data_IF_912628794861
#
_entry.id   IF_912628794861
#
_cell.length_a   1.000
_cell.length_b   1.000
_cell.length_c   1.000
_cell.angle_alpha   90.00
_cell.angle_beta   90.00
_cell.angle_gamma   90.00
#
_symmetry.space_group_name_H-M   'P 1'
#
loop_
_entity.id
_entity.type
_entity.pdbx_description
1 polymer ?
#
# COMPACT_ATOMS: atom_id res chain seq x y z
N UNK A 1 -4.27 -29.15 37.50
CA UNK A 1 -2.94 -28.89 36.88
C UNK A 1 -2.46 -27.48 36.00
N UNK A 2 -1.39 -26.85 36.76
CA UNK A 2 -0.71 -25.46 36.18
C UNK A 2 0.25 -26.12 35.15
N UNK A 3 0.29 -24.99 34.02
CA UNK A 3 1.18 -25.23 33.04
C UNK A 3 2.45 -24.08 33.49
N UNK A 4 3.46 -24.73 33.52
CA UNK A 4 4.30 -23.90 33.60
C UNK A 4 5.64 -23.40 31.97
N UNK A 5 5.20 -22.26 31.88
CA UNK A 5 6.26 -22.04 30.68
C UNK A 5 7.56 -21.45 30.84
N UNK A 6 8.89 -21.83 30.80
CA UNK A 6 10.15 -21.25 30.78
C UNK A 6 10.38 -19.90 30.32
N UNK A 7 10.92 -19.56 30.61
CA UNK A 7 11.23 -18.00 29.93
C UNK A 7 12.28 -18.02 29.03
N UNK A 8 13.21 -19.15 28.68
CA UNK A 8 13.86 -19.85 27.47
C UNK A 8 12.80 -20.21 26.00
N UNK A 9 11.83 -21.02 26.54
CA UNK A 9 10.94 -21.17 25.94
C UNK A 9 10.28 -20.11 25.20
N UNK A 10 9.95 -19.02 25.72
CA UNK A 10 9.27 -17.80 25.57
C UNK A 10 10.30 -16.99 24.74
N UNK A 11 11.53 -17.05 24.79
CA UNK A 11 12.35 -16.10 23.91
C UNK A 11 12.94 -17.33 22.99
N UNK A 12 12.99 -18.58 22.54
CA UNK A 12 12.71 -19.54 21.38
C UNK A 12 11.95 -18.82 20.40
N UNK A 13 10.57 -18.92 21.29
CA UNK A 13 9.34 -18.62 20.68
C UNK A 13 9.40 -17.24 19.50
N UNK A 14 9.61 -16.47 20.14
CA UNK A 14 9.80 -14.90 20.08
C UNK A 14 10.83 -15.16 18.52
N UNK A 15 12.14 -15.36 18.73
CA UNK A 15 13.33 -15.53 17.94
C UNK A 15 12.81 -16.47 16.53
N UNK A 16 12.24 -17.64 16.55
CA UNK A 16 11.70 -18.39 15.94
C UNK A 16 10.50 -17.81 14.96
N UNK A 17 9.45 -16.91 15.48
CA UNK A 17 8.72 -16.21 15.07
C UNK A 17 9.27 -14.64 14.68
N UNK A 18 10.38 -14.22 15.32
CA UNK A 18 10.80 -12.89 14.39
C UNK A 18 11.39 -12.98 12.70
N UNK A 19 12.09 -14.62 13.19
CA UNK A 19 12.91 -15.19 11.67
C UNK A 19 11.94 -15.73 10.66
N UNK A 20 10.58 -16.45 10.98
CA UNK A 20 9.62 -16.70 10.00
C UNK A 20 9.31 -15.41 9.74
N UNK A 21 8.87 -14.51 10.33
CA UNK A 21 8.60 -13.38 9.59
C UNK A 21 9.30 -12.43 8.68
N UNK A 22 10.78 -12.55 9.20
CA UNK A 22 11.55 -11.89 8.11
C UNK A 22 12.12 -12.44 7.02
N UNK A 23 11.73 -13.67 6.91
CA UNK A 23 11.80 -14.38 5.71
C UNK A 23 10.27 -14.36 4.94
N UNK A 24 9.48 -14.68 5.43
CA UNK A 24 8.04 -13.96 4.68
C UNK A 24 8.25 -12.58 4.21
N UNK A 25 9.01 -10.92 4.77
CA UNK A 25 8.77 -10.36 4.70
C UNK A 25 10.06 -9.99 3.08
N UNK A 26 10.92 -10.83 3.15
CA UNK A 26 11.72 -10.99 2.28
C UNK A 26 11.30 -11.40 1.19
N UNK A 27 10.59 -12.94 0.85
CA UNK A 27 10.46 -13.83 0.04
C UNK A 27 9.18 -12.43 -0.42
N UNK A 28 8.15 -11.64 0.17
CA UNK A 28 7.23 -10.72 -0.32
C UNK A 28 7.73 -9.77 -1.47
N UNK A 29 8.45 -9.45 -0.46
CA UNK A 29 9.37 -8.40 -1.24
C UNK A 29 10.11 -8.18 -2.25
N UNK A 30 10.77 -9.62 -2.15
CA UNK A 30 11.32 -9.99 -3.49
C UNK A 30 10.71 -10.38 -4.58
N UNK A 31 9.27 -10.82 -4.55
CA UNK A 31 8.21 -11.29 -5.51
C UNK A 31 7.78 -9.94 -6.32
N UNK A 32 8.09 -8.90 -5.86
CA UNK A 32 7.35 -7.30 -6.45
C UNK A 32 6.24 -7.42 -6.67
N UNK A 33 5.78 -8.04 -5.73
CA UNK A 33 3.97 -7.49 -5.57
C UNK A 33 3.77 -7.51 -4.30
N UNK A 34 4.62 -6.88 -4.05
CA UNK A 34 4.19 -6.01 -2.60
C UNK A 34 3.91 -5.03 -2.35
N UNK A 35 3.02 -4.30 -1.71
CA UNK A 35 2.58 -2.95 -0.92
C UNK A 35 3.00 -2.82 0.40
N UNK A 36 3.61 -1.53 0.55
CA UNK A 36 4.21 -1.11 2.51
C UNK A 36 3.11 0.07 2.37
N UNK A 37 2.40 -0.31 3.67
CA UNK A 37 1.65 0.75 4.36
C UNK A 37 2.74 1.25 5.71
N UNK A 38 3.02 1.86 6.07
CA UNK A 38 3.61 3.10 7.45
C UNK A 38 2.91 3.86 7.71
N UNK A 39 3.14 4.04 8.99
CA UNK A 39 2.51 5.10 10.42
C UNK A 39 3.25 5.05 11.04
N UNK A 40 3.19 6.30 12.33
CA UNK A 40 3.75 6.92 13.40
C UNK A 40 2.94 6.00 14.38
N UNK A 41 4.13 5.62 15.48
CA UNK A 41 2.95 5.36 16.42
C UNK A 41 4.07 6.16 18.07
N UNK A 42 2.97 6.21 19.09
CA UNK A 42 3.99 6.80 20.19
C UNK A 42 4.12 5.63 21.19
N UNK A 43 5.06 5.08 21.65
CA UNK A 43 4.97 4.53 23.09
C UNK A 43 5.62 5.12 24.21
N UNK A 44 4.78 5.35 25.30
CA UNK A 44 5.03 5.72 26.67
C UNK A 44 5.86 4.94 27.41
N UNK A 45 7.20 4.73 27.51
CA UNK A 45 7.93 3.68 28.42
C UNK A 45 8.01 4.44 29.53
N UNK A 46 7.07 4.18 30.54
CA UNK A 46 7.01 4.58 31.90
C UNK A 46 8.47 3.67 32.49
N UNK A 47 9.41 4.99 33.22
CA UNK A 47 10.52 3.84 33.52
C UNK A 47 10.00 3.49 35.28
N UNK A 48 10.07 2.75 36.24
CA UNK A 48 10.08 2.85 37.37
C UNK A 48 10.73 3.41 38.34
N UNK A 49 11.49 3.75 38.07
CA UNK A 49 12.17 5.30 38.37
C UNK A 49 12.23 6.60 38.28
N UNK A 50 10.86 7.08 39.12
CA UNK A 50 10.78 8.53 39.01
C UNK A 50 12.15 9.42 39.29
N UNK A 51 12.72 9.19 38.30
CA UNK A 51 13.95 10.57 38.21
C UNK A 51 13.25 11.92 37.81
N UNK A 52 13.10 12.81 38.99
CA UNK A 52 12.02 13.77 38.92
C UNK A 52 12.95 15.61 37.44
N UNK A 53 13.95 14.58 36.92
CA UNK A 53 14.71 15.74 36.49
C UNK A 53 14.08 14.88 34.47
N UNK A 54 13.42 14.35 34.25
CA UNK A 54 13.11 13.70 32.80
C UNK A 54 12.03 13.41 32.65
N UNK A 55 10.63 14.05 33.10
CA UNK A 55 9.30 13.72 32.71
C UNK A 55 8.71 13.45 31.35
N UNK A 56 9.48 14.19 30.27
CA UNK A 56 9.58 14.42 29.08
C UNK A 56 10.46 12.83 28.30
N UNK A 57 11.03 12.38 28.74
CA UNK A 57 11.86 11.34 28.32
C UNK A 57 11.14 9.99 27.83
N UNK A 58 10.09 9.87 28.38
CA UNK A 58 9.21 8.62 28.34
C UNK A 58 8.67 8.25 27.03
N UNK A 59 8.14 9.17 26.07
CA UNK A 59 7.52 9.24 24.86
C UNK A 59 8.57 9.39 23.71
N UNK A 60 8.03 7.57 23.23
CA UNK A 60 9.01 7.35 21.80
C UNK A 60 8.39 7.54 20.52
N UNK A 61 8.17 8.51 20.01
CA UNK A 61 8.24 8.51 18.28
C UNK A 61 8.85 7.23 17.57
N UNK A 62 7.90 6.32 17.22
CA UNK A 62 8.28 5.39 16.35
C UNK A 62 7.95 5.19 15.20
N UNK A 63 7.81 4.73 13.84
CA UNK A 63 7.65 4.04 12.76
C UNK A 63 7.13 2.43 12.76
N UNK A 64 5.79 2.29 12.98
CA UNK A 64 5.59 0.85 11.93
C UNK A 64 5.19 0.63 10.80
N UNK A 65 5.46 -0.37 10.25
CA UNK A 65 5.24 -0.70 9.03
C UNK A 65 4.35 -2.21 8.93
N UNK A 66 3.88 -2.50 7.46
CA UNK A 66 3.67 -3.09 6.93
C UNK A 66 3.17 -3.84 5.38
N UNK A 67 4.04 -5.05 5.56
CA UNK A 67 3.62 -5.57 4.02
C UNK A 67 2.72 -6.16 3.79
N UNK A 68 1.85 -6.15 2.52
CA UNK A 68 0.61 -6.66 1.97
C UNK A 68 1.04 -7.39 0.15
N UNK A 69 1.01 -8.49 0.12
CA UNK A 69 0.41 -8.87 -0.86
C UNK A 69 -0.21 -8.05 -2.28
N UNK A 70 0.45 -7.48 -3.51
CA UNK A 70 -0.59 -7.30 -4.10
C UNK A 70 -1.79 -8.45 -4.54
N UNK A 71 -2.70 -8.98 -4.36
CA UNK A 71 -3.86 -10.09 -4.85
C UNK A 71 -4.91 -9.32 -6.11
N UNK A 72 -5.07 -10.29 -6.82
CA UNK A 72 -6.16 -10.06 -7.53
C UNK A 72 -5.89 -9.68 -9.36
N UNK A 73 -5.96 -10.45 -10.17
CA UNK A 73 -5.00 -9.71 -12.04
C UNK A 73 -4.06 -8.49 -11.24
N UNK A 74 -3.23 -8.97 -10.45
CA UNK A 74 -1.93 -8.30 -10.81
C UNK A 74 -0.54 -9.36 -10.68
N UNK A 75 -0.04 -9.28 -11.83
CA UNK A 75 1.32 -9.90 -12.08
C UNK A 75 2.54 -8.68 -12.11
N UNK A 76 3.71 -9.48 -11.96
CA UNK A 76 5.08 -8.65 -11.83
C UNK A 76 4.94 -7.62 -13.60
N UNK A 77 4.68 -8.58 -14.76
CA UNK A 77 4.20 -7.39 -15.61
C UNK A 77 3.66 -5.68 -15.50
N UNK A 78 2.68 -6.09 -14.95
CA UNK A 78 1.92 -4.87 -14.74
C UNK A 78 2.54 -3.98 -13.99
N UNK A 79 3.15 -3.94 -13.67
CA UNK A 79 4.36 -3.06 -12.25
C UNK A 79 5.57 -2.93 -12.92
N UNK A 80 5.71 -3.56 -14.25
CA UNK A 80 7.00 -2.86 -15.44
C UNK A 80 7.26 -2.21 -15.91
N UNK A 81 6.53 -0.72 -15.46
CA UNK A 81 6.09 0.13 -16.54
C UNK A 81 6.73 1.82 -15.84
N UNK A 82 7.85 1.28 -14.94
CA UNK A 82 9.04 2.66 -14.26
C UNK A 82 9.35 2.91 -15.51
N UNK A 83 10.03 3.37 -16.73
CA UNK A 83 10.21 3.49 -17.88
C UNK A 83 9.34 4.41 -18.49
N UNK A 84 8.21 3.83 -18.77
CA UNK A 84 6.76 4.42 -19.52
C UNK A 84 6.62 5.73 -18.20
N UNK A 85 6.59 4.96 -16.88
CA UNK A 85 6.17 6.81 -15.92
C UNK A 85 6.81 7.60 -15.97
N UNK A 86 8.66 7.30 -15.67
CA UNK A 86 9.43 8.28 -15.74
C UNK A 86 9.26 9.32 -16.85
N UNK A 87 9.09 8.58 -18.40
CA UNK A 87 9.04 9.01 -19.75
C UNK A 87 7.61 10.26 -19.74
N UNK A 88 6.80 9.90 -18.83
CA UNK A 88 5.35 10.65 -18.87
C UNK A 88 5.31 11.58 -17.54
N UNK A 89 6.40 11.62 -16.67
CA UNK A 89 6.55 12.54 -15.34
C UNK A 89 6.87 13.79 -15.72
N UNK A 90 6.51 14.84 -14.69
CA UNK A 90 6.50 15.68 -14.86
C UNK A 90 8.40 17.02 -14.35
N UNK A 91 8.94 15.24 -13.68
CA UNK A 91 10.32 15.05 -12.86
C UNK A 91 11.32 15.10 -14.29
N UNK A 92 10.44 14.53 -15.27
CA UNK A 92 11.67 13.86 -16.75
C UNK A 92 11.52 15.84 -17.49
N UNK A 93 12.48 16.23 -17.26
CA UNK A 93 12.94 17.43 -17.86
C UNK A 93 12.62 17.45 -19.52
N UNK A 94 12.76 16.19 -20.21
CA UNK A 94 12.76 15.76 -21.71
C UNK A 94 11.38 15.43 -22.28
N UNK A 95 10.01 15.28 -20.74
CA UNK A 95 8.83 14.83 -21.08
C UNK A 95 8.25 15.97 -21.89
N UNK A 96 7.28 15.20 -22.63
CA UNK A 96 6.15 16.20 -23.40
C UNK A 96 5.19 16.34 -22.06
N UNK A 97 4.64 17.38 -22.44
CA UNK A 97 3.71 18.03 -20.98
C UNK A 97 2.44 17.01 -21.69
N UNK A 98 2.16 15.94 -20.42
CA UNK A 98 0.84 15.58 -20.40
C UNK A 98 -0.16 16.48 -19.64
N UNK A 99 -1.93 16.62 -20.67
CA UNK A 99 -2.53 16.74 -19.91
C UNK A 99 -3.15 16.26 -18.55
N UNK A 100 -3.10 17.46 -17.21
CA UNK A 100 -3.15 16.96 -16.06
C UNK A 100 -4.17 15.89 -16.12
N UNK A 101 -4.52 14.44 -15.80
CA UNK A 101 -5.54 13.70 -15.78
C UNK A 101 -6.84 13.65 -13.85
N UNK A 102 -7.52 14.02 -14.23
CA UNK A 102 -8.27 14.13 -12.62
C UNK A 102 -9.40 12.73 -12.75
N UNK A 103 -9.98 12.68 -11.90
CA UNK A 103 -10.62 11.36 -11.16
C UNK A 103 -11.38 11.36 -12.38
N UNK A 104 -12.63 12.60 -13.21
CA UNK A 104 -12.97 12.07 -14.04
C UNK A 104 -12.35 11.06 -15.23
N UNK A 105 -11.50 10.98 -15.36
CA UNK A 105 -10.78 10.37 -16.77
C UNK A 105 -10.52 8.84 -16.11
N UNK A 106 -10.15 8.71 -14.83
CA UNK A 106 -10.36 7.56 -14.40
C UNK A 106 -12.00 6.83 -14.64
N UNK A 107 -13.08 7.55 -14.92
CA UNK A 107 -14.48 7.32 -15.80
C UNK A 107 -14.25 6.69 -16.97
N UNK A 108 -13.60 6.61 -17.38
CA UNK A 108 -13.29 6.19 -19.25
C UNK A 108 -12.27 5.20 -19.28
N UNK A 109 -11.81 4.79 -18.21
CA UNK A 109 -10.44 3.44 -18.14
C UNK A 109 -11.08 1.98 -18.59
N UNK A 110 -12.31 2.09 -18.81
CA UNK A 110 -13.58 0.93 -19.24
C UNK A 110 -13.85 1.43 -20.04
N UNK A 111 -14.26 1.52 -21.26
CA UNK A 111 -14.49 2.01 -22.59
C UNK A 111 -16.29 1.50 -22.29
N UNK A 112 -17.66 2.07 -21.74
CA UNK A 112 -18.41 1.11 -21.84
C UNK A 112 -19.42 1.34 -23.11
N UNK A 113 -19.32 0.68 -23.56
CA UNK A 113 -19.90 0.41 -25.29
C UNK A 113 -21.43 -0.03 -25.53
N UNK A 114 -22.37 0.46 -25.69
CA UNK A 114 -24.03 0.45 -25.53
C UNK A 114 -24.35 -0.82 -25.86
N UNK A 115 -24.98 -1.68 -25.19
CA UNK A 115 -25.36 -3.11 -25.37
C UNK A 115 -26.41 -3.07 -27.08
N UNK A 116 -26.88 -4.08 -27.58
CA UNK A 116 -28.01 -4.40 -28.75
C UNK A 116 -29.10 -2.94 -28.25
N UNK A 117 -29.50 -3.04 -26.86
CA UNK A 117 -30.46 -2.20 -26.66
C UNK A 117 -30.08 -0.66 -26.36
N UNK A 118 -29.23 -0.32 -26.70
CA UNK A 118 -28.48 0.93 -26.73
C UNK A 118 -27.84 1.41 -25.13
N UNK A 119 -28.31 0.39 -24.02
CA UNK A 119 -27.78 1.08 -22.41
C UNK A 119 -26.31 0.53 -22.80
N UNK A 120 -25.58 1.51 -21.52
CA UNK A 120 -24.22 1.08 -21.12
C UNK A 120 -24.49 0.33 -19.81
N UNK A 121 -23.31 -0.50 -19.42
CA UNK A 121 -23.41 -0.86 -17.88
C UNK A 121 -23.67 -0.19 -16.64
N UNK A 122 -23.17 1.34 -17.23
CA UNK A 122 -23.27 2.28 -15.93
C UNK A 122 -24.78 2.78 -15.85
N UNK A 123 -26.10 2.63 -17.30
CA UNK A 123 -27.26 2.57 -17.70
C UNK A 123 -27.91 1.69 -16.59
N UNK A 124 -27.34 0.40 -16.92
CA UNK A 124 -27.94 -1.05 -16.28
C UNK A 124 -27.93 -0.85 -15.06
N UNK A 125 -26.47 -0.39 -14.18
CA UNK A 125 -26.57 0.09 -12.98
C UNK A 125 -26.98 0.69 -12.39
N UNK A 126 -27.33 1.98 -13.00
CA UNK A 126 -28.52 3.09 -12.59
C UNK A 126 -29.51 2.82 -12.43
N UNK A 127 -30.25 1.92 -13.79
CA UNK A 127 -31.31 1.35 -13.71
C UNK A 127 -31.61 0.39 -12.36
N UNK A 128 -31.25 -0.69 -12.21
CA UNK A 128 -31.06 -1.82 -11.05
C UNK A 128 -31.09 -0.96 -9.56
N UNK A 129 -30.29 0.55 -9.65
CA UNK A 129 -30.25 1.00 -8.37
C UNK A 129 -31.30 1.64 -8.09
N UNK A 130 -31.76 2.33 -9.50
CA UNK A 130 -33.06 3.25 -8.82
C UNK A 130 -34.36 2.02 -8.42
N UNK A 131 -34.97 0.97 -9.44
CA UNK A 131 -35.37 -0.11 -9.06
C UNK A 131 -35.28 -0.73 -7.88
N UNK A 132 -34.06 -1.04 -7.34
CA UNK A 132 -33.66 -1.51 -5.69
C UNK A 132 -34.31 -0.70 -4.76
N UNK A 133 -33.81 1.05 -5.26
CA UNK A 133 -34.48 1.55 -3.99
C UNK A 133 -35.70 2.26 -4.15
N UNK A 134 -36.78 1.51 -5.00
CA UNK A 134 -38.00 2.05 -5.11
C UNK A 134 -38.91 0.42 -4.31
N UNK A 135 -38.19 -0.72 -4.83
CA UNK A 135 -38.83 -1.42 -4.32
C UNK A 135 -38.35 -2.38 -2.53
N UNK A 136 -37.25 -1.40 -2.10
CA UNK A 136 -36.75 -1.62 -1.01
C UNK A 136 -37.11 -0.16 0.14
N UNK A 137 -36.96 0.93 -0.52
CA UNK A 137 -37.53 1.77 0.55
C UNK A 137 -38.68 3.02 0.05
N UNK A 138 -39.10 2.52 -1.19
CA UNK A 138 -40.65 2.98 -1.87
C UNK A 138 -41.76 2.67 -1.15
N UNK A 139 -43.01 3.22 -1.75
CA UNK A 139 -44.32 2.71 -1.50
C UNK A 139 -44.61 1.39 -1.37
N UNK A 140 -45.54 0.88 -0.22
CA UNK A 140 -45.54 -0.32 -0.14
C UNK A 140 -46.15 -1.52 -1.60
N UNK A 141 -46.44 -0.79 -2.16
CA UNK A 141 -47.06 -0.96 -3.76
C UNK A 141 -45.43 -2.09 -4.60
N UNK A 142 -44.32 -1.54 -4.11
CA UNK A 142 -43.72 -1.75 -5.36
C UNK A 142 -42.66 -2.60 -4.38
N UNK A 143 -42.91 -3.50 -3.23
CA UNK A 143 -42.50 -4.35 -2.34
C UNK A 143 -42.65 -5.94 -3.04
N UNK A 144 -43.75 -5.93 -3.65
CA UNK A 144 -44.20 -7.01 -4.66
C UNK A 144 -43.12 -7.43 -6.08
N UNK A 145 -42.38 -6.63 -5.84
CA UNK A 145 -41.11 -6.67 -7.31
C UNK A 145 -40.11 -7.33 -6.47
N UNK A 146 -39.97 -7.01 -5.57
CA UNK A 146 -38.43 -7.54 -5.37
C UNK A 146 -37.97 -9.15 -5.38
N UNK A 147 -38.98 -10.19 -5.43
CA UNK A 147 -38.18 -10.93 -6.20
C UNK A 147 -38.06 -11.06 -7.98
N UNK A 148 -38.22 -10.02 -8.53
CA UNK A 148 -38.35 -9.88 -9.45
C UNK A 148 -36.66 -9.18 -9.84
N UNK A 149 -36.05 -8.62 -9.13
CA UNK A 149 -35.15 -7.90 -9.00
C UNK A 149 -33.94 -8.62 -8.78
N UNK A 150 -33.34 -8.63 -10.08
CA UNK A 150 -32.10 -9.71 -9.64
C UNK A 150 -30.75 -8.63 -9.44
N UNK A 151 -29.39 -9.31 -8.84
CA UNK A 151 -28.32 -9.07 -8.65
C UNK A 151 -27.96 -7.70 -10.38
N UNK A 152 -27.02 -6.97 -9.64
CA UNK A 152 -26.66 -6.49 -11.10
C UNK A 152 -25.28 -7.42 -11.43
N UNK A 153 -25.26 -6.99 -13.06
CA UNK A 153 -24.06 -7.89 -13.77
C UNK A 153 -22.70 -7.65 -12.90
N UNK A 154 -22.36 -8.56 -13.00
CA UNK A 154 -21.18 -8.58 -12.41
C UNK A 154 -19.70 -8.06 -13.37
N UNK A 155 -19.09 -6.75 -13.31
CA UNK A 155 -17.95 -6.07 -13.94
C UNK A 155 -16.68 -6.35 -13.55
N UNK A 156 -15.71 -7.17 -14.18
CA UNK A 156 -14.21 -7.41 -13.06
C UNK A 156 -14.69 -6.83 -11.61
N UNK A 157 -15.44 -7.79 -10.96
CA UNK A 157 -15.84 -7.78 -9.48
C UNK A 157 -14.37 -7.75 -8.58
N UNK A 158 -14.16 -7.31 -7.74
CA UNK A 158 -12.93 -6.93 -7.07
C UNK A 158 -13.25 -7.24 -5.93
N UNK A 159 -13.51 -8.92 -5.94
CA UNK A 159 -13.32 -9.99 -5.07
C UNK A 159 -12.98 -9.84 -3.13
N UNK A 160 -13.92 -9.59 -2.57
CA UNK A 160 -14.00 -9.53 -1.13
C UNK A 160 -13.38 -10.65 -0.47
N UNK A 161 -12.15 -9.89 -0.72
CA UNK A 161 -11.61 -11.51 0.49
C UNK A 161 -10.56 -10.42 1.60
N UNK A 162 -10.42 -11.40 2.67
CA UNK A 162 -9.36 -10.62 3.39
C UNK A 162 -8.02 -10.45 3.07
N UNK A 163 -7.21 -9.44 3.29
CA UNK A 163 -6.08 -9.24 2.56
C UNK A 163 -5.12 -9.71 3.60
N UNK A 164 -3.93 -10.69 3.27
CA UNK A 164 -3.12 -10.97 4.78
C UNK A 164 -2.28 -9.82 4.73
N UNK A 165 -1.78 -9.46 6.29
CA UNK A 165 -0.80 -8.28 6.62
C UNK A 165 0.41 -9.03 7.13
N UNK A 166 1.56 -8.51 6.81
CA UNK A 166 2.48 -9.03 8.02
C UNK A 166 3.40 -7.82 8.20
N UNK A 167 3.57 -7.67 9.13
CA UNK A 167 3.81 -6.55 10.18
C UNK A 167 5.97 -6.66 9.89
N UNK A 168 5.88 -4.96 9.64
CA UNK A 168 7.23 -5.28 9.67
C UNK A 168 8.14 -4.66 11.12
N UNK A 169 9.31 -5.11 11.44
CA UNK A 169 9.87 -3.87 12.43
C UNK A 169 9.84 -2.77 12.63
N UNK A 170 9.03 -2.32 13.60
CA UNK A 170 9.41 -0.73 13.73
C UNK A 170 10.54 -0.39 14.10
N UNK A 171 10.97 0.92 13.63
CA UNK A 171 11.99 1.81 13.66
C UNK A 171 11.74 2.81 14.53
N UNK A 172 13.21 3.33 15.12
CA UNK A 172 13.86 4.69 15.46
C UNK A 172 13.38 5.80 15.19
N UNK A 173 12.19 5.97 13.98
CA UNK A 173 12.36 6.98 13.36
C UNK A 173 10.58 7.97 13.18
N UNK A 174 10.67 9.11 12.75
CA UNK A 174 9.44 10.01 12.93
C UNK A 174 9.46 9.85 11.44
N UNK A 175 8.13 9.76 10.72
CA UNK A 175 8.06 10.65 10.14
C UNK A 175 7.18 11.33 9.37
N UNK A 176 7.14 12.25 10.47
CA UNK A 176 6.51 13.41 10.61
C UNK A 176 7.42 14.41 9.96
N UNK A 177 8.94 14.23 8.95
CA UNK A 177 9.74 14.80 8.37
C UNK A 177 10.18 14.32 6.72
N UNK A 178 10.77 14.76 6.50
CA UNK A 178 11.05 14.52 4.79
C UNK A 178 12.23 13.28 4.81
N UNK A 179 13.23 13.75 5.84
CA UNK A 179 14.06 13.14 5.57
C UNK A 179 13.87 11.35 6.84
N UNK A 180 13.08 11.78 7.81
CA UNK A 180 12.12 10.49 8.53
C UNK A 180 11.50 9.53 7.15
N UNK A 181 10.33 10.07 6.53
CA UNK A 181 9.68 9.38 5.00
C UNK A 181 10.69 8.41 4.33
N UNK A 182 12.01 9.67 3.75
CA UNK A 182 13.01 8.63 3.38
C UNK A 182 13.47 7.19 4.13
N UNK A 183 14.08 7.51 5.16
CA UNK A 183 14.36 6.66 5.97
C UNK A 183 13.34 5.30 6.25
N UNK A 184 12.23 5.66 6.17
CA UNK A 184 11.10 5.01 6.73
C UNK A 184 11.31 3.76 5.54
N UNK A 185 11.27 4.68 4.46
CA UNK A 185 10.59 4.04 3.19
C UNK A 185 12.21 2.61 2.77
N UNK A 186 13.17 3.51 2.94
CA UNK A 186 14.79 3.11 2.64
C UNK A 186 14.76 1.63 3.75
N UNK A 187 14.39 1.42 5.31
CA UNK A 187 14.23 0.41 6.17
C UNK A 187 13.30 -0.72 5.65
N UNK A 188 12.36 0.23 4.96
CA UNK A 188 11.09 -1.13 4.67
C UNK A 188 11.48 -1.84 3.24
N UNK A 189 12.23 -1.20 2.54
CA UNK A 189 12.94 -2.05 1.59
C UNK A 189 13.41 -2.50 1.93
N UNK A 190 14.50 -2.41 2.68
CA UNK A 190 15.81 -3.37 2.98
C UNK A 190 15.03 -4.75 4.05
N UNK A 191 13.78 -4.47 4.85
CA UNK A 191 13.28 -5.33 5.25
C UNK A 191 13.00 -6.57 4.35
N UNK A 192 12.46 -6.05 2.79
CA UNK A 192 11.61 -7.03 2.30
C UNK A 192 12.99 -7.72 1.43
N UNK A 193 14.29 -7.03 1.55
CA UNK A 193 15.59 -7.43 0.33
C UNK A 193 15.28 -6.87 -0.76
N UNK A 194 14.48 -5.67 -1.21
CA UNK A 194 14.91 -4.61 -2.55
C UNK A 194 16.10 -3.65 -2.19
N UNK A 195 16.74 -4.12 -3.04
CA UNK A 195 17.92 -3.18 -2.69
C UNK A 195 18.58 -2.89 -4.24
N UNK A 196 19.39 -2.07 -4.52
CA UNK A 196 20.07 -1.75 -5.63
C UNK A 196 20.57 -2.86 -5.87
N UNK A 197 20.54 -2.73 -7.88
CA UNK A 197 21.41 -4.24 -8.00
C UNK A 197 22.85 -3.72 -8.12
N UNK A 198 23.67 -2.71 -8.02
CA UNK A 198 24.74 -2.91 -7.65
C UNK A 198 25.60 -2.84 -6.38
N UNK A 199 24.83 -3.26 -5.49
CA UNK A 199 24.98 -3.34 -4.23
C UNK A 199 25.69 -4.86 -3.44
N UNK A 200 24.97 -5.93 -4.66
CA UNK A 200 25.40 -7.03 -4.06
C UNK A 200 25.16 -8.07 -5.28
N UNK A 201 26.39 -8.85 -5.97
CA UNK A 201 25.96 -9.72 -6.70
C UNK A 201 25.09 -11.22 -6.25
N UNK A 202 24.34 -10.89 -6.20
CA UNK A 202 23.36 -12.17 -5.81
C UNK A 202 22.02 -12.26 -6.79
N UNK A 203 22.43 -13.25 -7.21
CA UNK A 203 21.11 -13.50 -8.18
C UNK A 203 20.34 -13.81 -7.94
N UNK A 204 19.71 -13.73 -6.89
CA UNK A 204 18.66 -14.26 -6.17
C UNK A 204 17.55 -12.65 -5.79
N UNK A 205 18.14 -11.63 -5.94
CA UNK A 205 17.93 -9.82 -5.69
C UNK A 205 17.76 -9.75 -7.13
N UNK A 206 16.02 -9.73 -7.54
CA UNK A 206 15.25 -8.49 -8.14
C UNK A 206 16.12 -7.54 -8.98
N UNK A 207 16.26 -7.41 -10.08
CA UNK A 207 16.54 -6.11 -10.60
C UNK A 207 15.27 -4.52 -10.35
N UNK A 208 15.27 -4.25 -9.66
CA UNK A 208 14.26 -3.26 -9.57
C UNK A 208 13.31 -2.08 -10.30
N UNK A 209 14.87 -1.79 -10.98
CA UNK A 209 14.98 -0.83 -11.95
C UNK A 209 13.92 -0.36 -12.92
N UNK A 210 13.47 -1.49 -13.38
CA UNK A 210 12.24 -1.69 -14.50
C UNK A 210 10.91 -1.97 -13.75
N UNK A 211 10.49 -2.26 -12.34
CA UNK A 211 9.47 -1.87 -11.21
C UNK A 211 8.79 -1.05 -10.76
N UNK A 212 7.59 -0.60 -10.45
CA UNK A 212 7.32 0.59 -9.55
C UNK A 212 6.76 -0.30 -8.36
N UNK A 213 7.61 -0.13 -6.96
CA UNK A 213 6.85 -0.59 -5.60
C UNK A 213 6.25 0.46 -5.04
N UNK A 214 4.74 -0.40 -4.53
CA UNK A 214 3.76 1.34 -3.88
C UNK A 214 4.05 1.07 -2.64
N UNK A 215 4.19 2.43 -2.28
CA UNK A 215 3.76 3.11 -0.75
C UNK A 215 3.03 3.63 0.05
N UNK A 216 2.02 3.54 0.91
CA UNK A 216 1.12 3.79 1.23
C UNK A 216 1.16 4.49 3.14
N UNK A 217 1.31 6.07 2.80
CA UNK A 217 1.67 6.08 4.84
C UNK A 217 0.87 7.77 5.04
N UNK A 218 1.11 8.10 5.95
CA UNK A 218 0.14 9.26 6.42
C UNK A 218 -0.17 10.35 5.66
N UNK A 219 -1.06 10.79 6.32
CA UNK A 219 -1.11 12.37 5.31
C UNK A 219 0.46 13.32 5.12
N UNK A 220 0.55 13.99 3.69
CA UNK A 220 1.43 14.49 3.56
C UNK A 220 2.92 13.76 3.22
N UNK A 221 2.93 12.49 3.72
CA UNK A 221 4.42 10.99 3.00
C UNK A 221 3.94 11.85 0.94
N UNK A 222 3.34 11.51 0.23
CA UNK A 222 2.96 11.86 -0.79
C UNK A 222 3.51 13.45 -1.02
N UNK A 223 3.65 14.03 -0.61
CA UNK A 223 3.89 15.62 -0.47
C UNK A 223 5.56 15.70 -0.18
N UNK A 224 5.87 15.02 0.65
CA UNK A 224 7.47 15.04 1.13
C UNK A 224 8.22 14.54 -0.08
N UNK A 225 7.98 12.75 -0.26
CA UNK A 225 8.32 11.65 -1.02
C UNK A 225 8.44 13.24 -2.72
N UNK A 226 7.43 13.73 -3.01
CA UNK A 226 7.14 14.07 -4.72
C UNK A 226 8.67 15.37 -3.85
N UNK A 227 8.89 16.04 -3.10
CA UNK A 227 9.56 17.45 -2.90
C UNK A 227 11.05 16.28 -2.82
N UNK A 228 11.46 15.19 -2.38
CA UNK A 228 12.60 14.52 -2.48
C UNK A 228 12.80 14.51 -3.71
N UNK A 229 11.98 13.69 -4.57
CA UNK A 229 12.41 13.40 -6.37
C UNK A 229 12.50 14.73 -7.24
N UNK A 230 11.84 15.96 -6.28
CA UNK A 230 12.16 17.52 -7.06
C UNK A 230 13.48 17.79 -6.65
N UNK A 231 13.99 17.41 -5.75
CA UNK A 231 15.29 17.48 -5.43
C UNK A 231 16.23 17.03 -5.90
N UNK A 232 16.09 15.59 -6.14
CA UNK A 232 17.01 14.56 -6.94
C UNK A 232 17.19 15.08 -7.85
N UNK A 233 16.11 15.78 -8.72
CA UNK A 233 16.23 16.07 -10.46
C UNK A 233 16.78 17.31 -10.49
N UNK A 234 16.48 18.25 -9.19
CA UNK A 234 18.13 19.44 -9.74
C UNK A 234 19.38 19.03 -9.55
N UNK A 235 19.58 17.75 -8.78
CA UNK A 235 20.83 17.69 -8.50
C UNK A 235 21.49 17.01 -9.51
N UNK A 236 21.36 16.66 -10.13
CA UNK A 236 21.52 15.50 -11.30
C UNK A 236 22.04 14.05 -10.38
N UNK A 237 21.92 13.90 -9.49
CA UNK A 237 22.30 12.79 -8.37
C UNK A 237 21.15 11.41 -8.40
N UNK A 238 21.14 10.25 -8.74
CA UNK A 238 20.51 9.44 -8.50
C UNK A 238 20.86 9.22 -7.44
N UNK A 239 19.76 8.60 -6.29
CA UNK A 239 19.15 8.42 -4.85
C UNK A 239 20.67 7.55 -3.82
N UNK A 240 21.74 8.03 -3.98
CA UNK A 240 22.39 8.33 -3.09
C UNK A 240 22.67 8.96 -1.20
#
# INVERSE_FOLDING_TARGET
>A
MGVSVSVNAIFAATHSLSAQTHHTLCSLGQSLLAAYAYDNFDIDLKSHEHKIENLNKSLKHLTSGLMFPLQHCTSQEDLKCSEELWLKSSLNLRAEVLPKRGWKDLLSLQPDTPNSSGLTHCDHFNLWKFLFNLVTYGPPYFMQFKDQLHEPELIEGIPVIKTPTIAALAMDVSNSTVAGNIQSVINLLEQGRIMEPDTFDDPEIPNISEYVVLFHGDLGTGEWLQVVQQCCVIKNTPWD
#
